data_IF_927403847196
#
_entry.id   IF_927403847196
#
_cell.length_a   1.000
_cell.length_b   1.000
_cell.length_c   1.000
_cell.angle_alpha   90.00
_cell.angle_beta   90.00
_cell.angle_gamma   90.00
#
_symmetry.space_group_name_H-M   'P 1'
#
loop_
_entity.id
_entity.type
_entity.pdbx_description
1 polymer ?
#
# COMPACT_ATOMS: atom_id res chain seq x y z
N UNK A 1 0.49 0.54 -16.86
CA UNK A 1 0.70 1.62 -16.50
C UNK A 1 0.69 1.70 -14.72
N UNK A 2 0.17 0.27 -14.23
CA UNK A 2 -0.24 0.57 -13.43
C UNK A 2 0.29 -0.26 -12.13
N UNK A 3 1.42 0.06 -11.35
CA UNK A 3 2.76 -0.34 -10.51
C UNK A 3 3.09 0.69 -9.48
N UNK A 4 2.64 0.74 -8.21
CA UNK A 4 2.86 1.06 -7.38
C UNK A 4 4.13 0.55 -6.52
N UNK A 5 4.67 1.67 -6.21
CA UNK A 5 6.50 1.13 -6.02
C UNK A 5 6.66 2.08 -4.69
N UNK A 6 6.81 1.22 -3.42
CA UNK A 6 7.18 1.69 -2.29
C UNK A 6 8.70 1.64 -1.60
N UNK A 7 9.38 2.68 -1.44
CA UNK A 7 10.24 2.84 -1.57
C UNK A 7 10.74 2.87 0.19
N UNK A 8 11.21 2.00 0.53
CA UNK A 8 11.58 1.94 1.85
C UNK A 8 13.13 2.48 2.04
N UNK A 9 13.29 2.18 3.42
CA UNK A 9 14.34 2.51 3.74
C UNK A 9 15.54 0.86 3.98
N UNK A 10 16.78 1.34 3.93
CA UNK A 10 17.67 -0.11 4.04
C UNK A 10 17.67 -0.84 5.51
N UNK A 11 17.07 -0.15 6.36
CA UNK A 11 17.03 -1.09 7.54
C UNK A 11 15.67 -2.54 7.78
N UNK A 12 15.95 -3.39 8.27
CA UNK A 12 15.24 -4.23 7.98
C UNK A 12 13.93 -4.49 9.11
N UNK A 13 13.98 -3.45 10.65
CA UNK A 13 12.92 -3.27 11.01
C UNK A 13 12.29 -2.00 10.61
N UNK A 14 12.87 -0.90 9.74
CA UNK A 14 11.98 -0.02 8.81
C UNK A 14 11.28 -0.95 8.17
N UNK A 15 11.92 -1.54 7.29
CA UNK A 15 10.89 -2.63 6.18
C UNK A 15 9.67 -3.01 6.76
N UNK A 16 10.36 -4.18 7.80
CA UNK A 16 9.00 -4.57 8.48
C UNK A 16 8.11 -4.15 9.20
N UNK A 17 8.62 -2.70 9.73
CA UNK A 17 7.33 -1.97 10.46
C UNK A 17 5.96 -1.27 9.16
N UNK A 18 7.35 -0.92 7.90
CA UNK A 18 6.50 -0.03 6.69
C UNK A 18 5.29 -1.55 5.92
N UNK A 19 5.81 -3.00 6.60
CA UNK A 19 5.49 -3.92 5.28
C UNK A 19 4.04 -4.40 6.51
N UNK A 20 4.14 -4.67 7.53
CA UNK A 20 3.52 -5.05 8.72
C UNK A 20 2.24 -3.75 9.02
N UNK A 21 2.54 -2.42 8.98
CA UNK A 21 1.41 -1.45 9.66
C UNK A 21 0.83 -0.39 8.86
N UNK A 22 1.81 -1.04 7.56
CA UNK A 22 0.89 0.12 6.31
C UNK A 22 0.52 -0.66 4.90
N UNK A 23 1.57 -0.86 4.16
CA UNK A 23 1.50 -1.29 3.11
C UNK A 23 0.20 -2.47 3.34
N UNK A 24 0.57 -3.86 3.83
CA UNK A 24 -0.38 -4.91 4.16
C UNK A 24 -1.81 -4.51 4.49
N UNK A 25 -1.68 -3.77 5.30
CA UNK A 25 -3.62 -3.36 5.93
C UNK A 25 -4.28 -2.91 4.40
N UNK A 26 -2.99 -1.76 4.07
CA UNK A 26 -3.60 -1.17 2.76
C UNK A 26 -3.97 -1.90 1.70
N UNK A 27 -3.53 -2.51 1.24
CA UNK A 27 -3.81 -3.58 0.31
C UNK A 27 -4.70 -4.67 0.65
N UNK A 28 -5.55 -4.87 1.94
CA UNK A 28 -6.40 -5.38 2.30
C UNK A 28 -8.13 -5.04 1.70
N UNK A 29 -8.44 -5.59 0.70
CA UNK A 29 -9.72 -4.68 0.10
C UNK A 29 -11.12 -4.71 1.34
N UNK A 30 -10.76 -5.98 2.36
CA UNK A 30 -11.81 -5.52 3.25
C UNK A 30 -12.28 -4.83 4.14
N UNK A 31 -10.58 -3.72 4.22
CA UNK A 31 -10.21 -2.86 5.19
C UNK A 31 -11.00 -1.77 5.06
N UNK A 32 -11.89 -1.35 6.21
CA UNK A 32 -12.75 0.29 5.97
C UNK A 32 -12.08 1.26 6.88
N UNK A 33 -12.27 2.21 6.18
CA UNK A 33 -13.33 2.92 5.82
C UNK A 33 -12.95 3.47 4.21
N UNK A 34 -11.45 2.65 4.03
CA UNK A 34 -10.85 3.17 2.76
C UNK A 34 -9.45 2.15 2.78
N UNK A 35 -9.47 1.75 1.76
CA UNK A 35 -7.62 1.12 1.21
C UNK A 35 -7.30 1.67 -0.24
N UNK A 36 -6.10 1.06 -0.52
CA UNK A 36 -5.60 1.96 -1.36
C UNK A 36 -6.35 0.43 -2.84
N UNK A 37 -6.24 -0.34 -2.30
CA UNK A 37 -7.20 -1.16 -3.49
C UNK A 37 -8.77 -0.56 -4.14
N UNK A 38 -8.63 0.23 -3.27
CA UNK A 38 -10.18 1.18 -3.80
C UNK A 38 -9.97 2.32 -4.53
N UNK A 39 -9.07 2.78 -4.24
CA UNK A 39 -8.10 3.86 -4.97
C UNK A 39 -7.69 3.59 -6.44
N UNK A 40 -7.20 2.60 -6.17
CA UNK A 40 -6.68 2.09 -7.70
C UNK A 40 -7.03 2.63 -9.08
N UNK A 41 -8.42 2.03 -8.83
CA UNK A 41 -9.06 3.33 -10.48
C UNK A 41 -9.18 4.57 -10.77
N UNK A 42 -9.19 5.21 -9.26
CA UNK A 42 -8.97 7.19 -9.02
C UNK A 42 -7.13 7.02 -9.69
N UNK A 43 -6.21 6.55 -9.33
CA UNK A 43 -4.92 6.76 -9.75
C UNK A 43 -4.43 5.88 -10.70
N UNK A 44 -5.05 5.32 -11.89
CA UNK A 44 -5.19 4.74 -13.21
C UNK A 44 -5.96 5.82 -14.00
N UNK A 45 -6.39 7.14 -13.75
CA UNK A 45 -6.96 8.21 -14.76
C UNK A 45 -8.29 6.97 -15.13
N UNK A 46 -8.68 6.39 -14.70
CA UNK A 46 -9.53 5.57 -14.95
C UNK A 46 -11.26 5.64 -14.73
#
# INVERSE_FOLDING_TARGET
DDTLIFLLPGSTGACKLGMDKIILPQLDASRGPCNLVELLPRIRHE
#
